data_IF_794293175736
#
_entry.id   IF_794293175736
#
_cell.length_a   1.000
_cell.length_b   1.000
_cell.length_c   1.000
_cell.angle_alpha   90.00
_cell.angle_beta   90.00
_cell.angle_gamma   90.00
#
_symmetry.space_group_name_H-M   'P 1'
#
loop_
_entity.id
_entity.type
_entity.pdbx_description
1 polymer ?
#
# COMPACT_ATOMS: atom_id res chain seq x y z
N UNK A 1 4.20 25.01 -1.65
CA UNK A 1 4.43 23.53 -1.65
C UNK A 1 5.18 23.81 -3.06
N UNK A 2 5.87 23.05 -2.75
CA UNK A 2 6.57 21.85 -4.40
C UNK A 2 6.22 20.85 -4.54
N UNK A 3 5.97 20.69 -6.01
CA UNK A 3 5.20 19.10 -6.36
C UNK A 3 6.19 18.77 -7.66
N UNK A 4 6.47 17.67 -7.42
CA UNK A 4 7.47 16.96 -8.26
C UNK A 4 6.65 15.82 -8.74
N UNK A 5 6.13 15.82 -9.77
CA UNK A 5 5.75 14.33 -11.05
C UNK A 5 6.62 13.53 -11.43
N UNK A 6 6.50 11.97 -10.95
CA UNK A 6 6.92 11.22 -10.86
C UNK A 6 6.10 9.90 -11.51
N UNK A 7 6.63 9.41 -12.68
CA UNK A 7 5.79 8.22 -13.99
C UNK A 7 7.12 7.10 -14.02
N UNK A 8 6.81 5.81 -13.11
CA UNK A 8 8.14 4.84 -13.46
C UNK A 8 7.34 3.89 -13.97
N UNK A 9 7.65 3.53 -15.60
CA UNK A 9 7.36 2.60 -16.47
C UNK A 9 7.93 1.21 -16.34
N UNK A 10 6.99 0.34 -16.33
CA UNK A 10 7.84 -1.27 -16.49
C UNK A 10 8.35 -2.13 -17.45
N UNK A 11 8.57 -1.47 -18.49
CA UNK A 11 8.54 -1.54 -20.07
C UNK A 11 7.98 -2.83 -20.53
N UNK A 12 6.85 -3.07 -19.61
CA UNK A 12 5.90 -4.31 -20.22
C UNK A 12 5.20 -4.82 -20.76
N UNK A 13 4.95 -3.23 -22.05
CA UNK A 13 4.20 -3.65 -23.17
C UNK A 13 4.54 -3.00 -24.48
N UNK A 14 4.37 -3.82 -25.38
CA UNK A 14 5.50 -3.43 -26.67
C UNK A 14 4.25 -2.40 -27.43
N UNK A 15 4.48 -1.41 -26.69
CA UNK A 15 4.22 0.47 -27.34
C UNK A 15 2.99 1.44 -26.85
N UNK A 16 2.31 -0.05 -25.69
CA UNK A 16 1.35 0.91 -24.84
C UNK A 16 1.58 1.43 -23.67
N UNK A 17 2.59 0.78 -23.30
CA UNK A 17 3.66 1.61 -22.01
C UNK A 17 3.67 3.32 -22.64
N UNK A 18 4.51 3.27 -24.04
CA UNK A 18 4.90 4.73 -24.23
C UNK A 18 4.01 5.95 -24.22
N UNK A 19 2.24 5.25 -24.52
CA UNK A 19 1.01 6.05 -24.55
C UNK A 19 1.09 6.82 -22.88
N UNK A 20 0.85 5.90 -22.21
CA UNK A 20 0.93 6.13 -20.74
C UNK A 20 1.37 7.22 -19.99
N UNK A 21 2.92 7.13 -20.34
CA UNK A 21 4.21 7.75 -19.71
C UNK A 21 3.91 9.27 -20.81
N UNK A 22 3.61 9.46 -21.79
CA UNK A 22 3.52 10.43 -22.70
C UNK A 22 2.12 11.42 -22.57
N UNK A 23 1.73 10.56 -21.75
CA UNK A 23 0.24 11.52 -21.39
C UNK A 23 0.09 11.95 -20.04
N UNK A 24 1.13 11.37 -19.27
CA UNK A 24 1.78 11.64 -18.05
C UNK A 24 2.22 13.20 -17.52
N UNK A 25 3.22 12.97 -18.70
CA UNK A 25 4.18 14.52 -18.94
C UNK A 25 3.72 14.97 -19.79
N UNK A 26 2.57 15.12 -20.86
CA UNK A 26 2.60 16.01 -21.16
C UNK A 26 0.91 17.17 -20.49
N UNK A 27 0.53 15.84 -19.29
CA UNK A 27 -0.21 17.06 -18.00
C UNK A 27 0.66 17.25 -16.98
N UNK A 28 1.61 16.82 -16.63
CA UNK A 28 2.70 17.54 -15.95
C UNK A 28 3.10 19.11 -16.44
N UNK A 29 3.60 19.20 -17.81
CA UNK A 29 3.78 20.27 -18.38
C UNK A 29 2.66 20.94 -18.48
N UNK A 30 1.27 20.68 -19.07
CA UNK A 30 0.38 21.92 -19.02
C UNK A 30 -0.10 22.22 -17.85
N UNK A 31 0.84 21.62 -16.33
CA UNK A 31 0.54 22.29 -15.38
C UNK A 31 1.68 22.73 -14.35
N UNK A 32 2.52 23.15 -15.15
CA UNK A 32 4.05 23.90 -14.96
C UNK A 32 4.39 22.84 -14.13
N UNK A 33 4.12 21.53 -13.91
CA UNK A 33 5.15 20.98 -12.71
C UNK A 33 6.45 19.84 -13.37
N UNK A 34 7.70 19.74 -12.58
CA UNK A 34 8.34 19.35 -13.18
C UNK A 34 8.40 17.33 -13.05
N UNK A 35 8.64 17.20 -13.90
CA UNK A 35 8.03 15.47 -14.29
C UNK A 35 10.03 14.87 -14.01
N UNK A 36 9.92 13.55 -13.41
CA UNK A 36 11.00 12.42 -14.01
C UNK A 36 10.28 11.45 -14.22
N UNK A 37 10.55 10.69 -15.57
CA UNK A 37 10.29 9.28 -16.06
C UNK A 37 11.38 8.98 -15.96
N UNK A 38 11.13 7.82 -14.96
CA UNK A 38 11.68 6.75 -14.45
C UNK A 38 11.34 5.30 -15.34
N UNK A 39 12.56 4.59 -16.18
CA UNK A 39 12.02 3.54 -17.32
C UNK A 39 12.96 2.30 -16.17
N UNK A 40 12.28 1.02 -16.01
CA UNK A 40 12.71 -0.20 -15.24
C UNK A 40 12.29 -1.38 -15.87
N UNK A 41 13.20 -2.03 -16.63
CA UNK A 41 12.79 -3.68 -17.38
C UNK A 41 12.68 -4.52 -15.92
N UNK A 42 11.18 -4.83 -15.56
CA UNK A 42 10.83 -5.48 -14.22
C UNK A 42 10.80 -6.98 -14.66
N UNK A 43 10.40 -7.28 -15.88
CA UNK A 43 10.55 -8.96 -16.21
C UNK A 43 12.06 -9.44 -16.52
N UNK A 44 12.73 -8.36 -16.92
CA UNK A 44 14.13 -9.17 -16.96
C UNK A 44 14.97 -9.11 -15.62
N UNK A 45 14.85 -8.48 -14.41
CA UNK A 45 14.83 -8.79 -13.27
C UNK A 45 14.14 -9.46 -12.40
N UNK A 46 12.26 -9.96 -12.37
CA UNK A 46 12.09 -10.64 -12.17
C UNK A 46 12.46 -12.41 -11.95
N UNK A 47 12.94 -12.03 -13.84
CA UNK A 47 13.57 -13.69 -14.31
C UNK A 47 14.52 -13.76 -13.31
N UNK A 48 15.45 -12.62 -13.74
CA UNK A 48 17.13 -13.29 -12.93
C UNK A 48 17.06 -13.30 -11.27
N UNK A 49 16.09 -13.18 -10.66
CA UNK A 49 15.83 -12.84 -9.13
C UNK A 49 15.03 -14.46 -9.13
N UNK A 50 14.37 -14.86 -9.70
CA UNK A 50 13.13 -15.80 -9.94
C UNK A 50 12.33 -15.56 -8.63
N UNK A 51 11.86 -13.79 -8.56
CA UNK A 51 10.38 -13.61 -7.68
C UNK A 51 9.36 -13.53 -8.62
N UNK A 52 8.01 -13.21 -8.05
CA UNK A 52 6.75 -12.78 -8.38
C UNK A 52 7.33 -11.76 -8.90
N UNK A 53 6.95 -11.28 -10.00
CA UNK A 53 6.92 -9.61 -11.26
C UNK A 53 6.27 -8.93 -10.11
N UNK A 54 4.95 -9.00 -9.64
CA UNK A 54 4.46 -8.06 -8.89
C UNK A 54 4.92 -7.39 -7.47
N UNK A 55 5.90 -8.41 -6.97
CA UNK A 55 6.46 -8.20 -5.85
C UNK A 55 7.58 -7.31 -5.89
N UNK A 56 8.26 -7.60 -7.53
CA UNK A 56 9.45 -6.87 -7.78
C UNK A 56 9.05 -5.84 -8.32
N UNK A 57 8.08 -5.27 -8.45
CA UNK A 57 7.69 -4.58 -9.41
C UNK A 57 7.67 -3.27 -8.02
N UNK A 58 6.83 -3.60 -7.29
CA UNK A 58 5.98 -2.94 -6.17
C UNK A 58 7.46 -2.50 -5.63
N UNK A 59 8.46 -3.55 -4.95
CA UNK A 59 9.70 -2.73 -4.54
C UNK A 59 10.30 -2.15 -5.34
N UNK A 60 10.88 -1.83 -6.42
CA UNK A 60 11.91 -1.54 -7.38
C UNK A 60 10.70 -0.09 -7.40
N UNK A 61 9.91 -0.32 -7.51
CA UNK A 61 9.45 1.25 -8.10
C UNK A 61 9.25 2.11 -6.29
N UNK A 62 8.85 1.21 -5.06
CA UNK A 62 9.22 2.02 -4.12
C UNK A 62 10.71 2.57 -3.61
N UNK A 63 11.53 1.71 -3.79
CA UNK A 63 13.12 2.18 -3.54
C UNK A 63 13.10 3.20 -4.66
N UNK A 64 13.10 2.94 -6.13
CA UNK A 64 13.25 4.43 -6.85
C UNK A 64 13.07 5.40 -6.47
N UNK A 65 11.28 5.46 -6.24
CA UNK A 65 10.55 6.81 -5.19
C UNK A 65 11.35 7.26 -4.45
N UNK A 66 11.76 6.86 -3.19
CA UNK A 66 12.62 6.98 -1.72
C UNK A 66 13.80 7.58 -2.64
N UNK A 67 14.45 6.92 -3.32
CA UNK A 67 16.14 7.25 -3.79
C UNK A 67 16.07 8.85 -4.38
N UNK A 68 14.76 8.87 -5.25
CA UNK A 68 14.43 9.91 -6.10
C UNK A 68 13.79 11.21 -5.04
N UNK A 69 13.54 10.65 -4.09
CA UNK A 69 12.82 12.06 -3.20
C UNK A 69 14.43 12.64 -2.19
N UNK A 70 15.01 11.36 -1.99
CA UNK A 70 16.27 12.14 -1.50
C UNK A 70 16.97 12.92 -1.99
N UNK A 71 17.29 12.57 -3.36
CA UNK A 71 17.97 13.39 -4.50
C UNK A 71 17.44 14.88 -4.59
N UNK A 72 15.77 15.25 -4.76
CA UNK A 72 15.46 15.80 -4.78
C UNK A 72 15.07 16.65 -3.44
N UNK A 73 15.82 16.66 -2.45
CA UNK A 73 15.08 16.95 -1.28
C UNK A 73 13.79 17.21 -0.57
N UNK A 74 13.12 15.96 -1.59
CA UNK A 74 11.87 15.69 -1.14
C UNK A 74 11.76 15.49 0.55
N UNK A 75 10.29 16.13 0.93
CA UNK A 75 10.30 15.87 2.30
C UNK A 75 8.48 13.99 2.65
N UNK A 76 7.88 14.63 1.49
CA UNK A 76 7.34 13.13 1.08
C UNK A 76 6.78 12.97 -0.18
N UNK A 77 6.43 11.57 -0.34
CA UNK A 77 5.88 10.77 -1.76
C UNK A 77 4.34 10.55 -1.34
N UNK A 78 3.75 11.16 -2.13
CA UNK A 78 2.29 10.85 -2.18
C UNK A 78 1.87 10.00 -3.48
N UNK A 79 1.11 9.02 -2.66
CA UNK A 79 0.48 8.04 -4.08
C UNK A 79 -0.91 8.25 -3.92
N UNK A 80 -1.54 7.19 -4.89
CA UNK A 80 -2.80 7.58 -5.10
C UNK A 80 -4.03 6.40 -4.81
N UNK A 81 -3.28 5.71 -3.58
CA UNK A 81 -4.06 4.74 -2.84
C UNK A 81 -5.70 5.06 -2.71
N UNK A 82 -6.87 4.63 -2.80
CA UNK A 82 -8.24 5.13 -2.38
C UNK A 82 -9.02 4.18 -1.07
N UNK A 83 -9.78 4.86 -0.73
CA UNK A 83 -10.72 3.73 -0.33
C UNK A 83 -11.07 2.11 -0.77
N UNK A 84 -11.26 2.15 -1.83
CA UNK A 84 -11.61 0.61 -2.50
C UNK A 84 -10.47 -0.05 -2.48
N UNK A 85 -9.12 0.60 -2.43
CA UNK A 85 -7.75 0.24 -2.95
C UNK A 85 -7.35 -0.27 -1.31
N UNK A 86 -8.16 -0.15 -0.13
CA UNK A 86 -8.32 -0.47 1.45
C UNK A 86 -9.10 -1.78 1.44
N UNK A 87 -10.47 -1.75 0.57
CA UNK A 87 -11.63 -2.97 0.78
C UNK A 87 -10.73 -3.93 -0.11
N UNK A 88 -9.78 -3.52 -0.70
CA UNK A 88 -9.65 -4.96 -1.50
C UNK A 88 -8.25 -5.51 -0.67
N UNK A 89 -6.99 -4.49 -0.45
CA UNK A 89 -6.01 -5.23 0.44
C UNK A 89 -6.90 -5.81 1.66
N UNK A 90 -8.04 -5.25 2.30
CA UNK A 90 -8.29 -6.29 3.45
C UNK A 90 -8.68 -7.76 3.04
N UNK A 91 -9.73 -7.76 2.32
CA UNK A 91 -9.84 -9.28 1.37
C UNK A 91 -8.92 -10.03 1.43
N UNK A 92 -7.90 -9.70 0.53
CA UNK A 92 -6.54 -10.06 0.14
C UNK A 92 -5.78 -10.61 1.11
N UNK A 93 -5.89 -9.83 2.05
CA UNK A 93 -5.08 -10.29 3.47
C UNK A 93 -5.29 -11.36 4.51
N UNK A 94 -7.32 -11.12 4.13
CA UNK A 94 -8.28 -12.10 4.95
C UNK A 94 -8.10 -13.42 4.19
N UNK A 95 -8.28 -13.35 2.93
CA UNK A 95 -7.74 -14.60 2.60
C UNK A 95 -6.92 -15.47 2.76
N UNK A 96 -5.42 -14.51 3.03
CA UNK A 96 -4.34 -14.88 3.48
C UNK A 96 -3.76 -15.36 4.74
N UNK A 97 -4.92 -15.23 5.49
CA UNK A 97 -4.82 -15.37 7.17
C UNK A 97 -4.24 -14.51 7.90
N UNK A 98 -4.23 -13.46 7.37
CA UNK A 98 -3.36 -11.91 8.12
C UNK A 98 -3.99 -11.71 9.28
N UNK A 99 -3.72 -11.37 10.50
CA UNK A 99 -4.10 -11.06 11.88
C UNK A 99 -3.94 -9.41 11.95
N UNK A 100 -4.29 -8.99 13.06
CA UNK A 100 -4.98 -7.48 12.98
C UNK A 100 -4.51 -6.74 12.14
N UNK A 101 -2.99 -6.41 12.60
CA UNK A 101 -2.06 -5.93 12.06
C UNK A 101 -2.32 -5.50 10.43
N UNK A 102 -2.67 -7.12 9.82
CA UNK A 102 -2.83 -7.12 8.75
C UNK A 102 -3.81 -6.71 7.68
N UNK A 103 -4.99 -6.92 8.65
CA UNK A 103 -6.70 -6.53 8.13
C UNK A 103 -6.96 -4.90 8.19
N UNK A 104 -6.50 -3.99 9.50
CA UNK A 104 -5.95 -2.86 9.79
C UNK A 104 -5.68 -2.03 8.64
N UNK A 105 -5.52 -3.23 7.58
CA UNK A 105 -4.90 -2.29 5.65
C UNK A 105 -3.79 -1.37 5.33
N UNK A 106 -4.19 -0.36 5.29
CA UNK A 106 -2.94 0.54 4.85
C UNK A 106 -2.63 1.60 5.30
N UNK A 107 -1.87 2.48 6.22
CA UNK A 107 -1.60 3.04 6.79
C UNK A 107 -1.77 4.46 6.08
N UNK A 108 -2.34 5.66 6.51
CA UNK A 108 -2.31 6.68 5.72
C UNK A 108 -0.78 7.19 5.47
N UNK A 109 0.32 7.16 6.39
CA UNK A 109 1.31 7.54 6.62
C UNK A 109 2.78 6.66 6.71
N UNK A 110 3.36 5.94 5.86
CA UNK A 110 4.96 5.26 6.24
C UNK A 110 6.30 5.75 5.76
N UNK A 111 6.72 6.54 6.45
CA UNK A 111 7.98 7.03 6.45
C UNK A 111 7.51 8.13 5.81
N UNK A 112 8.50 8.26 4.57
CA UNK A 112 8.17 9.30 3.85
C UNK A 112 6.81 9.32 2.82
N UNK A 113 6.24 8.15 2.51
CA UNK A 113 5.18 7.76 1.60
C UNK A 113 3.97 8.18 2.59
N UNK A 114 3.22 8.82 1.67
CA UNK A 114 1.64 9.29 2.35
C UNK A 114 0.59 8.84 1.16
N UNK A 115 -0.50 8.63 1.73
CA UNK A 115 -1.76 7.98 0.77
C UNK A 115 -3.06 9.26 1.10
N UNK A 116 -3.37 10.50 0.76
CA UNK A 116 -3.78 11.41 0.85
C UNK A 116 -5.27 11.29 0.58
N UNK A 117 -5.43 9.59 -0.30
CA UNK A 117 -6.59 10.07 -0.50
C UNK A 117 -7.51 8.09 -0.26
N UNK A 118 -6.99 8.35 0.74
CA UNK A 118 -7.15 6.55 1.32
C UNK A 118 -8.68 6.35 1.77
N UNK A 119 -9.17 7.44 2.45
CA UNK A 119 -10.79 7.45 2.74
C UNK A 119 -11.70 8.00 1.53
N UNK A 120 -10.98 8.43 0.06
CA UNK A 120 -12.11 8.85 -0.32
C UNK A 120 -12.19 7.75 -1.83
N UNK A 121 -13.36 7.41 -2.35
CA UNK A 121 -13.81 6.48 -2.97
C UNK A 121 -13.50 6.85 -4.44
N UNK A 122 -13.67 5.85 -5.02
CA UNK A 122 -13.30 5.76 -6.67
C UNK A 122 -14.27 6.49 -7.37
N UNK A 123 -15.36 6.28 -7.17
CA UNK A 123 -16.61 7.05 -7.39
C UNK A 123 -16.49 8.80 -7.24
N UNK A 124 -15.81 9.07 -6.11
CA UNK A 124 -15.66 10.45 -5.73
C UNK A 124 -14.34 11.48 -6.28
N UNK A 125 -13.39 10.62 -7.01
CA UNK A 125 -12.47 10.85 -8.07
C UNK A 125 -13.08 10.76 -9.54
N UNK A 126 -13.79 9.52 -10.10
CA UNK A 126 -14.34 9.82 -10.74
C UNK A 126 -14.87 10.87 -11.19
N UNK A 127 -15.83 11.35 -10.26
CA UNK A 127 -17.23 12.36 -10.67
C UNK A 127 -15.99 13.83 -10.27
N UNK A 128 -15.02 14.04 -9.83
CA UNK A 128 -13.51 14.55 -9.49
C UNK A 128 -13.80 15.07 -10.68
N UNK A 129 -12.99 14.08 -11.66
CA UNK A 129 -12.64 14.15 -12.79
C UNK A 129 -13.00 14.58 -13.84
N UNK A 130 -14.50 14.31 -13.61
CA UNK A 130 -15.62 14.53 -14.86
C UNK A 130 -15.72 16.22 -14.62
N UNK A 131 -15.93 16.69 -13.28
CA UNK A 131 -16.10 17.79 -13.07
C UNK A 131 -14.94 19.05 -13.61
N UNK A 132 -13.66 18.63 -13.17
CA UNK A 132 -12.10 19.24 -13.54
C UNK A 132 -12.10 19.08 -15.19
N UNK A 133 -13.07 18.47 -16.01
CA UNK A 133 -12.34 17.92 -17.18
C UNK A 133 -11.50 17.03 -17.39
N UNK A 134 -10.62 16.67 -16.47
CA UNK A 134 -9.57 15.48 -16.52
C UNK A 134 -10.30 13.90 -16.87
N UNK A 135 -9.41 13.70 -18.22
CA UNK A 135 -9.37 12.17 -19.07
C UNK A 135 -8.00 11.54 -18.55
N UNK A 136 -8.38 10.84 -17.08
CA UNK A 136 -7.61 9.99 -16.52
C UNK A 136 -7.49 8.78 -17.60
N UNK A 137 -6.08 8.17 -18.05
CA UNK A 137 -5.94 6.62 -18.71
C UNK A 137 -6.66 5.78 -17.53
N UNK A 138 -7.18 4.87 -18.60
CA UNK A 138 -7.45 3.86 -18.35
C UNK A 138 -6.72 2.71 -18.02
N UNK A 139 -5.97 1.79 -17.37
CA UNK A 139 -4.65 1.01 -17.39
C UNK A 139 -5.61 -0.38 -17.89
N UNK A 140 -5.59 -0.79 -18.73
CA UNK A 140 -6.43 -2.02 -19.16
C UNK A 140 -6.03 -3.66 -18.60
N UNK A 141 -4.93 -3.42 -18.50
CA UNK A 141 -4.29 -4.85 -17.16
C UNK A 141 -5.31 -4.90 -16.10
N UNK A 142 -5.60 -3.28 -15.68
CA UNK A 142 -6.77 -3.72 -14.69
C UNK A 142 -7.86 -4.84 -14.88
N UNK A 143 -8.52 -5.15 -16.29
CA UNK A 143 -9.14 -6.07 -16.32
C UNK A 143 -8.66 -7.75 -16.69
N UNK A 144 -7.24 -7.44 -16.37
CA UNK A 144 -6.45 -9.09 -16.57
C UNK A 144 -7.17 -10.15 -15.30
N UNK A 145 -7.54 -11.34 -15.25
CA UNK A 145 -7.80 -11.86 -14.54
C UNK A 145 -6.77 -12.67 -13.90
N UNK A 146 -5.82 -13.28 -14.33
CA UNK A 146 -4.63 -13.69 -14.17
C UNK A 146 -4.07 -13.15 -12.60
N UNK A 147 -4.39 -11.90 -11.89
CA UNK A 147 -4.23 -11.65 -10.74
C UNK A 147 -5.10 -11.29 -9.88
N UNK A 148 -4.51 -12.24 -8.49
CA UNK A 148 -5.27 -12.50 -7.53
C UNK A 148 -6.12 -10.98 -7.02
N UNK A 149 -5.67 -10.12 -7.15
CA UNK A 149 -6.47 -8.67 -6.72
C UNK A 149 -6.94 -7.91 -7.39
N UNK A 150 -7.13 -8.79 -9.09
CA UNK A 150 -7.77 -8.28 -9.72
C UNK A 150 -9.23 -8.99 -9.66
N UNK A 151 -8.61 -9.96 -9.56
CA UNK A 151 -10.16 -10.91 -9.30
C UNK A 151 -11.18 -10.68 -8.34
N UNK A 152 -10.21 -10.12 -6.91
CA UNK A 152 -10.84 -9.97 -5.68
C UNK A 152 -12.06 -8.55 -6.08
N UNK A 153 -11.33 -7.51 -7.06
CA UNK A 153 -12.17 -6.65 -7.37
C UNK A 153 -12.71 -6.80 -8.78
N UNK A 154 -12.82 -7.25 -9.66
CA UNK A 154 -13.50 -7.35 -10.48
C UNK A 154 -14.95 -8.58 -10.47
N UNK A 155 -14.77 -9.65 -9.69
CA UNK A 155 -15.34 -10.77 -9.58
C UNK A 155 -16.13 -10.82 -7.70
N UNK A 156 -14.79 -11.02 -6.62
CA UNK A 156 -15.29 -11.21 -5.78
C UNK A 156 -16.15 -9.97 -4.77
N UNK A 157 -15.81 -9.09 -4.54
CA UNK A 157 -15.90 -7.82 -4.73
C UNK A 157 -18.05 -7.47 -5.23
N UNK A 158 -17.47 -7.78 -6.10
CA UNK A 158 -19.38 -7.11 -7.06
C UNK A 158 -20.19 -8.11 -6.14
N UNK A 159 -19.75 -9.93 -6.46
CA UNK A 159 -20.36 -10.85 -6.16
C UNK A 159 -21.38 -10.55 -4.46
N UNK A 160 -20.13 -10.25 -3.71
CA UNK A 160 -20.19 -10.43 -2.28
C UNK A 160 -21.15 -9.09 -2.03
N UNK A 161 -21.10 -7.74 -2.58
CA UNK A 161 -21.93 -6.87 -2.66
C UNK A 161 -23.57 -7.45 -3.10
N UNK A 162 -23.90 -7.72 -4.44
CA UNK A 162 -24.59 -8.94 -4.64
C UNK A 162 -25.78 -9.14 -4.25
N UNK A 163 -24.53 -10.08 -3.70
CA UNK A 163 -25.78 -11.69 -2.77
C UNK A 163 -25.84 -11.19 -1.30
N UNK A 164 -25.31 -10.28 -0.58
CA UNK A 164 -24.91 -10.46 0.99
C UNK A 164 -25.50 -8.82 0.99
N UNK A 165 -24.72 -7.81 0.59
CA UNK A 165 -25.27 -6.53 0.82
C UNK A 165 -24.54 -5.48 0.07
N UNK A 166 -25.32 -4.51 -0.24
CA UNK A 166 -24.90 -3.25 -1.24
C UNK A 166 -23.72 -2.51 -0.22
N UNK A 167 -23.77 -2.25 0.98
CA UNK A 167 -22.94 -1.69 1.83
C UNK A 167 -21.80 -2.34 2.27
N UNK A 168 -21.32 -3.58 1.92
CA UNK A 168 -19.87 -4.24 1.53
C UNK A 168 -18.65 -3.30 1.75
N UNK A 169 -18.42 -2.72 1.15
CA UNK A 169 -17.43 -1.92 0.77
C UNK A 169 -17.06 -0.87 2.13
N UNK A 170 -18.22 -0.19 2.86
CA UNK A 170 -18.73 0.62 3.76
C UNK A 170 -18.32 -0.25 5.01
N UNK A 171 -18.90 -1.43 5.24
CA UNK A 171 -18.59 -2.10 6.15
C UNK A 171 -17.01 -3.09 6.60
N UNK A 172 -16.78 -2.99 5.40
CA UNK A 172 -15.14 -3.40 4.94
C UNK A 172 -14.03 -2.57 5.72
N UNK A 173 -14.85 -0.98 4.70
CA UNK A 173 -13.65 -0.10 5.08
C UNK A 173 -13.55 0.57 6.77
N UNK A 174 -14.96 0.49 7.26
CA UNK A 174 -15.03 1.08 8.52
C UNK A 174 -14.44 -0.34 9.81
N UNK A 175 -14.51 -1.80 9.21
CA UNK A 175 -13.73 -2.71 9.96
C UNK A 175 -12.40 -2.39 10.15
N UNK A 176 -11.61 -1.77 9.01
CA UNK A 176 -9.95 -2.03 8.92
C UNK A 176 -9.85 -0.89 9.25
N UNK A 177 -10.73 0.19 9.55
CA UNK A 177 -10.11 1.76 10.51
C UNK A 177 -9.87 0.91 11.89
N UNK A 178 -10.98 0.14 12.42
CA UNK A 178 -11.50 -0.47 13.73
C UNK A 178 -10.36 -1.02 13.97
N UNK A 179 -9.63 -2.08 13.37
CA UNK A 179 -8.76 -2.69 13.45
C UNK A 179 -7.11 -1.94 13.42
N UNK A 180 -7.02 -1.07 12.52
CA UNK A 180 -6.49 0.21 12.73
C UNK A 180 -6.03 0.60 13.94
N UNK A 181 -6.67 1.52 14.37
CA UNK A 181 -6.67 2.10 15.79
C UNK A 181 -6.89 1.16 17.13
N UNK A 182 -6.96 0.42 16.88
CA UNK A 182 -7.08 -0.88 17.76
C UNK A 182 -5.50 -1.30 17.83
N UNK A 183 -4.84 -1.62 16.49
CA UNK A 183 -3.58 -1.89 16.58
C UNK A 183 -2.56 -1.34 17.04
N UNK A 184 -3.15 0.37 17.11
CA UNK A 184 -1.82 1.19 17.50
C UNK A 184 -1.88 1.41 18.63
N UNK A 185 -3.07 1.06 19.15
CA UNK A 185 -3.15 1.21 20.99
C UNK A 185 -2.47 -0.28 21.50
N UNK A 186 -2.53 -1.23 20.91
CA UNK A 186 -1.91 -2.64 20.90
C UNK A 186 -0.29 -2.60 20.87
N UNK A 187 0.10 -1.57 19.98
CA UNK A 187 1.55 -1.81 19.08
C UNK A 187 2.17 -0.65 20.43
N UNK A 188 1.31 0.32 20.69
CA UNK A 188 2.01 1.20 21.93
C UNK A 188 2.19 0.38 23.10
N UNK A 189 1.36 -0.33 23.47
CA UNK A 189 1.37 -0.86 24.66
C UNK A 189 2.05 -2.04 25.06
N UNK A 190 2.57 -2.95 23.92
CA UNK A 190 3.59 -3.88 23.56
C UNK A 190 5.03 -3.40 23.55
N UNK A 191 5.12 -1.92 23.24
CA UNK A 191 6.41 -1.41 22.77
C UNK A 191 6.89 -0.26 24.71
N UNK A 192 5.65 -0.15 25.29
CA UNK A 192 6.09 0.20 26.96
C UNK A 192 6.61 -1.29 27.69
N UNK A 193 5.51 -2.39 27.25
CA UNK A 193 6.17 -3.49 28.10
C UNK A 193 7.67 -4.20 27.38
N UNK A 194 7.45 -4.27 26.10
CA UNK A 194 9.19 -3.81 25.78
C UNK A 194 10.20 -3.70 26.46
N UNK A 195 10.02 -2.42 26.51
CA UNK A 195 11.46 -1.56 27.14
C UNK A 195 11.21 -1.53 28.75
N UNK A 196 10.00 -2.29 29.27
CA UNK A 196 10.21 -2.65 30.53
C UNK A 196 10.79 -4.25 30.93
N UNK A 197 10.76 -4.71 29.96
CA UNK A 197 10.82 -6.22 30.17
C UNK A 197 12.09 -6.78 29.24
N UNK A 198 12.51 -6.39 28.65
CA UNK A 198 13.33 -6.69 27.32
C UNK A 198 14.81 -5.93 27.50
N UNK A 199 16.10 -7.09 27.90
CA UNK A 199 17.20 -6.93 28.31
C UNK A 199 18.07 -6.73 26.87
N UNK A 200 17.87 -5.44 26.24
CA UNK A 200 18.68 -5.53 24.81
C UNK A 200 20.04 -5.28 25.03
N UNK A 201 20.58 -6.12 24.39
CA UNK A 201 22.32 -6.79 23.99
C UNK A 201 22.82 -6.36 22.31
N UNK A 202 23.74 -6.28 22.52
CA UNK A 202 24.40 -6.09 21.14
C UNK A 202 24.01 -7.30 19.58
N UNK A 203 23.48 -8.41 20.27
CA UNK A 203 23.69 -9.73 19.57
C UNK A 203 22.33 -10.26 19.61
N UNK A 204 21.66 -9.86 20.65
CA UNK A 204 20.46 -10.49 21.48
C UNK A 204 19.21 -9.56 22.34
N UNK A 205 18.22 -10.00 22.20
CA UNK A 205 17.03 -9.64 23.58
C UNK A 205 16.55 -10.79 24.13
N UNK A 206 16.91 -10.31 24.97
CA UNK A 206 16.53 -11.30 26.69
C UNK A 206 15.29 -10.97 27.42
N UNK A 207 14.69 -12.16 27.69
CA UNK A 207 13.55 -11.71 28.41
C UNK A 207 13.23 -12.87 29.64
N UNK A 208 13.05 -12.38 30.84
CA UNK A 208 12.91 -13.27 32.10
C UNK A 208 11.55 -13.88 32.15
N UNK A 209 11.72 -15.49 31.75
CA UNK A 209 10.16 -16.14 31.36
C UNK A 209 9.15 -15.77 32.38
N UNK A 210 9.17 -15.66 33.74
CA UNK A 210 8.79 -15.77 34.56
C UNK A 210 7.45 -14.25 34.76
N UNK A 211 8.16 -13.46 34.10
CA UNK A 211 8.16 -12.34 33.58
C UNK A 211 6.90 -12.37 32.39
N UNK A 212 7.22 -12.54 31.41
CA UNK A 212 6.62 -13.04 30.30
C UNK A 212 5.21 -13.81 30.65
N UNK A 213 5.31 -14.43 31.24
CA UNK A 213 4.67 -15.20 32.00
C UNK A 213 3.16 -15.12 32.56
N UNK A 214 3.45 -13.61 33.20
CA UNK A 214 2.93 -12.84 33.81
C UNK A 214 1.52 -12.38 32.96
N UNK A 215 2.15 -11.90 31.57
CA UNK A 215 1.52 -10.72 30.79
C UNK A 215 0.65 -11.96 29.67
N UNK A 216 -0.54 -10.65 29.07
CA UNK A 216 -1.56 -11.44 28.49
C UNK A 216 -0.82 -11.94 27.09
N UNK A 217 -1.30 -13.34 26.70
CA UNK A 217 -0.50 -13.63 25.74
C UNK A 217 -0.65 -12.80 24.24
N UNK A 218 -1.91 -12.16 24.26
CA UNK A 218 -1.55 -10.96 22.85
C UNK A 218 -0.31 -9.92 22.83
N UNK A 219 0.29 -9.47 24.05
CA UNK A 219 1.34 -9.21 24.26
C UNK A 219 2.38 -9.55 24.46
N UNK A 220 2.61 -10.85 24.71
CA UNK A 220 3.69 -11.59 24.32
C UNK A 220 4.35 -11.77 23.30
N UNK A 221 2.72 -12.28 22.23
CA UNK A 221 3.46 -12.47 20.85
C UNK A 221 4.14 -11.14 19.97
N UNK A 222 3.64 -10.18 20.30
CA UNK A 222 3.73 -9.09 19.79
C UNK A 222 5.32 -8.54 20.33
N UNK A 223 5.95 -8.66 21.59
CA UNK A 223 6.99 -8.53 22.12
C UNK A 223 8.34 -9.16 21.29
N UNK A 224 7.92 -10.67 21.30
CA UNK A 224 8.45 -11.86 20.71
C UNK A 224 8.65 -11.25 19.27
N UNK A 225 7.84 -10.73 18.86
CA UNK A 225 7.93 -10.69 17.07
C UNK A 225 8.40 -9.26 16.97
N UNK A 226 8.93 -8.65 18.04
CA UNK A 226 9.89 -7.30 17.75
C UNK A 226 11.22 -7.79 18.51
N UNK A 227 11.75 -8.83 18.98
CA UNK A 227 13.18 -9.70 19.13
C UNK A 227 13.32 -10.31 18.16
N UNK A 228 12.93 -10.45 17.07
CA UNK A 228 13.29 -10.96 15.98
C UNK A 228 13.56 -10.35 15.22
#
# INVERSE_FOLDING_TARGET
IAIHVVNLEHLTRDGESTHDARYVKSVAENWNLPVTMIEADIAEISKRERRFFQCVARERRRNHLLQLADSLGASRIATGHQADDQVETFLFRLLRGSGPKGLGGMNYREGKLIKPLLNVWRREIENYCQAAGLSPRMDWTNREMKYERNRIRNQLIPYLEREFSPALRDIVFRTAEILRDEEEVMDSLAEELFQNLAVVREESVQFYVKELARQPRALVRRILRRGI
#
